data_IF_725516170492
#
_entry.id   IF_725516170492
#
_cell.length_a   1.000
_cell.length_b   1.000
_cell.length_c   1.000
_cell.angle_alpha   90.00
_cell.angle_beta   90.00
_cell.angle_gamma   90.00
#
_symmetry.space_group_name_H-M   'P 1'
#
loop_
_entity.id
_entity.type
_entity.pdbx_description
1 polymer ?
#
# COMPACT_ATOMS: atom_id res chain seq x y z
N UNK A 1 -3.34 -25.20 6.62
CA UNK A 1 -1.83 -25.04 6.83
C UNK A 1 -1.27 -24.20 5.60
N UNK A 2 -1.27 -22.70 5.85
CA UNK A 2 -0.58 -21.89 4.89
C UNK A 2 0.80 -22.20 4.76
N UNK A 3 0.81 -22.05 3.26
CA UNK A 3 2.52 -22.12 2.28
C UNK A 3 2.92 -21.36 3.59
N UNK A 4 4.39 -21.51 3.66
CA UNK A 4 5.58 -20.98 4.22
C UNK A 4 6.34 -20.22 3.05
N UNK A 5 6.52 -19.29 2.63
CA UNK A 5 6.56 -18.80 1.66
C UNK A 5 7.51 -17.79 2.07
N UNK A 6 8.82 -17.71 1.62
CA UNK A 6 10.03 -16.92 1.87
C UNK A 6 10.25 -16.06 0.60
N UNK A 7 11.18 -15.01 1.01
CA UNK A 7 11.39 -13.92 0.09
C UNK A 7 12.08 -14.38 -1.14
N UNK A 8 12.98 -15.31 -1.10
CA UNK A 8 13.55 -15.63 -2.07
C UNK A 8 12.37 -16.73 -3.24
N UNK A 9 11.54 -17.24 -2.34
CA UNK A 9 10.53 -17.48 -3.71
C UNK A 9 9.78 -16.18 -3.93
N UNK A 10 9.81 -15.46 -3.69
CA UNK A 10 8.91 -14.22 -3.75
C UNK A 10 9.30 -13.95 -5.26
N UNK A 11 10.87 -13.80 -4.86
CA UNK A 11 11.84 -13.01 -6.06
C UNK A 11 11.96 -13.87 -6.91
N UNK A 12 11.97 -15.31 -7.08
CA UNK A 12 11.75 -16.03 -8.12
C UNK A 12 10.90 -16.03 -8.79
N UNK A 13 9.76 -15.61 -8.13
CA UNK A 13 8.32 -15.36 -8.71
C UNK A 13 8.25 -14.04 -9.33
N UNK A 14 8.83 -13.35 -9.27
CA UNK A 14 8.88 -12.40 -9.64
C UNK A 14 9.66 -11.64 -10.82
N UNK A 15 10.82 -12.92 -10.93
CA UNK A 15 11.62 -13.14 -12.05
C UNK A 15 11.50 -13.62 -13.05
N UNK A 16 10.56 -14.84 -12.62
CA UNK A 16 10.04 -15.90 -13.98
C UNK A 16 8.75 -14.92 -14.47
N UNK A 17 7.84 -13.98 -14.00
CA UNK A 17 7.05 -13.26 -14.53
C UNK A 17 7.46 -11.77 -15.08
N UNK A 18 8.48 -11.54 -14.81
CA UNK A 18 8.65 -10.28 -15.13
C UNK A 18 8.62 -9.25 -16.24
N UNK A 19 7.87 -10.28 -16.89
CA UNK A 19 7.37 -9.30 -18.19
C UNK A 19 6.17 -9.07 -18.04
N UNK A 20 5.52 -9.51 -17.17
CA UNK A 20 3.38 -9.43 -16.84
C UNK A 20 3.79 -8.71 -15.96
N UNK A 21 4.53 -8.31 -14.87
CA UNK A 21 4.70 -7.78 -13.85
C UNK A 21 5.48 -6.27 -14.21
N UNK A 22 4.09 -4.75 -14.01
CA UNK A 22 4.92 -3.53 -14.19
C UNK A 22 5.50 -2.97 -13.00
N UNK A 23 4.21 -3.04 -11.50
CA UNK A 23 4.63 -2.90 -10.50
C UNK A 23 4.89 -4.09 -9.25
N UNK A 24 5.62 -4.01 -8.54
CA UNK A 24 5.79 -5.34 -7.61
C UNK A 24 6.10 -4.42 -5.94
N UNK A 25 5.60 -5.03 -5.11
CA UNK A 25 5.66 -4.40 -3.55
C UNK A 25 7.17 -5.28 -2.87
N UNK A 26 7.64 -4.61 -2.12
CA UNK A 26 8.89 -5.65 -1.65
C UNK A 26 8.51 -6.03 -0.33
N UNK A 27 8.98 -7.07 0.08
CA UNK A 27 8.84 -8.06 1.30
C UNK A 27 9.24 -6.97 2.19
N UNK A 28 7.42 -6.64 3.06
CA UNK A 28 7.86 -5.65 4.03
C UNK A 28 7.65 -6.63 5.52
N UNK A 29 7.95 -5.87 6.65
CA UNK A 29 7.44 -5.94 7.95
C UNK A 29 6.68 -5.63 8.28
N UNK A 30 5.62 -5.41 9.15
CA UNK A 30 4.93 -4.85 9.52
C UNK A 30 4.63 -4.95 10.89
N UNK A 31 4.63 -3.82 11.53
CA UNK A 31 5.43 -3.29 13.03
C UNK A 31 4.09 -4.18 13.83
N UNK A 32 3.32 -5.24 13.41
CA UNK A 32 2.58 -5.97 14.44
C UNK A 32 3.26 -7.08 15.37
N UNK A 33 3.56 -6.98 16.76
CA UNK A 33 4.68 -7.55 17.70
C UNK A 33 5.83 -7.31 17.93
N UNK A 34 6.33 -6.33 16.78
CA UNK A 34 7.45 -6.37 16.62
C UNK A 34 8.17 -4.49 16.89
N UNK A 35 8.93 -4.50 17.35
CA UNK A 35 9.56 -3.41 17.80
C UNK A 35 9.30 -2.47 16.41
N UNK A 36 8.73 -1.35 16.39
CA UNK A 36 8.47 -0.30 14.74
C UNK A 36 10.18 -0.86 14.25
N UNK A 37 10.98 0.03 14.92
CA UNK A 37 11.98 0.16 14.34
C UNK A 37 12.82 -0.47 14.10
N UNK A 38 13.20 -1.94 14.54
CA UNK A 38 13.55 -3.41 14.06
C UNK A 38 12.77 -3.67 13.10
N UNK A 39 11.19 -3.48 12.93
CA UNK A 39 10.48 -3.85 11.60
C UNK A 39 10.83 -2.88 10.62
N UNK A 40 11.02 -1.63 10.71
CA UNK A 40 11.30 -0.65 9.71
C UNK A 40 13.05 -1.00 9.16
N UNK A 41 13.62 -1.26 10.01
CA UNK A 41 15.28 -1.57 9.59
C UNK A 41 15.38 -3.22 8.24
N UNK A 42 14.39 -4.44 9.43
CA UNK A 42 14.40 -5.18 8.10
C UNK A 42 13.31 -4.87 6.81
N UNK A 43 12.12 -3.95 7.04
CA UNK A 43 11.70 -3.40 5.51
C UNK A 43 13.02 -2.63 5.00
N UNK A 44 13.91 -1.95 5.26
CA UNK A 44 14.74 -1.58 4.88
C UNK A 44 15.70 -2.44 4.30
N UNK A 45 16.22 -3.35 4.87
CA UNK A 45 17.30 -4.28 4.43
C UNK A 45 16.63 -5.57 2.95
N UNK A 46 15.43 -5.78 3.45
CA UNK A 46 14.55 -6.19 2.54
C UNK A 46 14.71 -5.91 1.02
N UNK A 47 14.08 -4.69 1.06
CA UNK A 47 13.94 -3.62 0.07
C UNK A 47 15.58 -3.59 -0.82
N UNK A 48 16.58 -3.23 -0.26
CA UNK A 48 17.83 -3.90 -0.94
C UNK A 48 18.10 -5.29 -1.10
N UNK A 49 17.87 -6.49 -0.42
CA UNK A 49 18.07 -7.91 -0.99
C UNK A 49 17.25 -7.82 -2.31
N UNK A 50 15.86 -7.44 -2.00
CA UNK A 50 15.20 -7.91 -3.36
C UNK A 50 15.81 -7.22 -4.50
N UNK A 51 15.69 -5.73 -4.56
CA UNK A 51 16.68 -4.98 -5.56
C UNK A 51 17.79 -5.84 -6.05
N UNK A 52 18.73 -6.08 -5.22
CA UNK A 52 20.14 -6.35 -6.10
C UNK A 52 20.19 -7.86 -6.66
N UNK A 53 18.62 -8.66 -6.25
CA UNK A 53 18.19 -10.15 -6.74
C UNK A 53 17.07 -9.90 -8.10
N UNK A 54 16.02 -8.55 -8.10
CA UNK A 54 15.41 -8.21 -9.72
C UNK A 54 15.85 -8.61 -10.63
N UNK A 55 15.37 -9.08 -11.66
CA UNK A 55 15.76 -8.73 -13.23
C UNK A 55 15.65 -7.54 -13.42
N UNK A 56 14.46 -6.48 -12.86
CA UNK A 56 14.00 -5.10 -12.96
C UNK A 56 13.55 -4.89 -12.37
N UNK A 57 14.43 -3.79 -10.76
CA UNK A 57 14.64 -3.25 -9.61
C UNK A 57 13.81 -2.23 -10.08
N UNK A 58 14.05 -1.65 -11.10
CA UNK A 58 13.00 -0.16 -10.83
C UNK A 58 11.36 -0.64 -10.86
N UNK A 59 11.00 -1.53 -11.43
CA UNK A 59 9.52 -2.29 -10.84
C UNK A 59 9.22 -1.97 -8.89
N UNK A 60 10.06 -1.87 -8.28
CA UNK A 60 10.07 -2.36 -6.87
C UNK A 60 9.48 -0.80 -6.14
N UNK A 61 8.56 -0.90 -5.48
CA UNK A 61 8.21 -0.41 -4.56
C UNK A 61 8.59 -0.59 -3.47
N UNK A 62 9.24 0.83 -2.62
CA UNK A 62 9.34 1.27 -1.15
C UNK A 62 8.41 1.30 -0.71
N UNK A 63 8.37 0.07 0.59
CA UNK A 63 6.77 0.59 1.57
C UNK A 63 7.28 1.07 2.61
N UNK A 64 6.37 2.22 3.01
CA UNK A 64 6.42 3.02 4.38
C UNK A 64 4.89 2.97 4.79
N UNK A 65 5.07 2.71 6.07
CA UNK A 65 3.95 2.53 6.97
C UNK A 65 3.40 3.45 8.07
N UNK A 66 2.32 3.25 8.41
CA UNK A 66 2.00 4.16 9.41
C UNK A 66 2.03 3.59 10.75
N UNK A 67 2.98 4.53 11.50
CA UNK A 67 3.46 4.04 12.55
C UNK A 67 4.78 3.81 12.63
N UNK A 68 5.81 4.02 11.63
CA UNK A 68 6.95 3.68 11.62
C UNK A 68 7.87 5.75 11.91
N UNK A 69 8.86 5.57 12.25
CA UNK A 69 9.35 7.00 12.35
C UNK A 69 9.46 7.61 11.18
N UNK A 70 8.95 8.47 10.98
CA UNK A 70 9.47 9.46 9.29
C UNK A 70 10.69 9.29 8.98
N UNK A 71 11.84 9.39 9.59
CA UNK A 71 12.89 9.43 9.50
C UNK A 71 13.50 8.08 7.91
N UNK A 72 12.94 7.11 7.99
CA UNK A 72 12.89 6.05 7.51
C UNK A 72 11.99 6.68 5.83
N UNK A 73 11.15 7.08 5.96
CA UNK A 73 10.01 7.94 4.46
C UNK A 73 11.50 8.96 4.27
N UNK A 74 12.13 9.69 4.90
CA UNK A 74 13.42 10.55 4.52
C UNK A 74 14.29 9.99 4.20
N UNK A 75 14.81 8.86 4.88
CA UNK A 75 16.17 8.23 4.12
C UNK A 75 15.38 7.40 2.58
N UNK A 76 14.52 7.07 2.55
CA UNK A 76 14.15 6.15 1.34
C UNK A 76 14.34 7.35 0.48
N UNK A 77 13.72 8.44 0.35
CA UNK A 77 13.37 9.91 -0.48
C UNK A 77 14.25 9.69 -0.79
N UNK A 78 15.78 10.28 0.13
CA UNK A 78 17.02 10.61 -0.29
C UNK A 78 18.04 9.64 -1.26
N UNK A 79 17.32 8.58 -1.59
CA UNK A 79 17.89 7.46 -2.65
C UNK A 79 17.30 7.29 -4.18
N UNK A 80 18.51 7.85 -4.93
CA UNK A 80 17.73 8.08 -6.20
C UNK A 80 17.16 6.74 -7.01
N UNK A 81 17.56 5.88 -6.68
CA UNK A 81 17.05 4.59 -7.41
C UNK A 81 15.35 4.25 -6.69
N UNK A 82 15.01 4.63 -5.67
CA UNK A 82 13.60 4.57 -5.12
C UNK A 82 12.87 5.80 -5.79
N UNK A 83 12.10 5.37 -6.92
CA UNK A 83 11.17 6.37 -7.51
C UNK A 83 9.89 5.96 -7.29
N UNK A 84 9.31 5.07 -6.39
CA UNK A 84 7.88 4.57 -6.11
C UNK A 84 7.49 4.26 -4.49
N UNK A 85 6.98 4.89 -4.09
CA UNK A 85 6.99 4.67 -2.57
C UNK A 85 5.50 4.49 -2.41
N UNK A 86 5.30 3.22 -1.66
CA UNK A 86 3.58 2.96 -1.10
C UNK A 86 3.90 3.64 0.21
N UNK A 87 2.52 3.82 0.61
CA UNK A 87 1.92 4.37 1.50
C UNK A 87 0.74 3.19 2.42
N UNK A 88 1.41 2.56 3.49
CA UNK A 88 0.05 1.40 3.88
C UNK A 88 0.23 1.93 5.19
N UNK A 89 -0.34 0.25 5.99
CA UNK A 89 -0.39 0.77 7.37
C UNK A 89 -2.08 0.83 7.91
N UNK A 90 -2.76 2.29 7.03
CA UNK A 90 -3.81 2.49 7.42
C UNK A 90 -4.87 1.69 6.88
N UNK A 91 -5.02 0.62 6.84
CA UNK A 91 -6.73 -0.10 6.72
C UNK A 91 -7.31 -0.34 8.17
N UNK A 92 -8.55 0.01 7.99
CA UNK A 92 -9.00 0.05 9.34
C UNK A 92 -8.88 1.33 9.99
N UNK A 93 -7.84 1.90 10.15
CA UNK A 93 -8.18 2.55 10.53
C UNK A 93 -8.77 4.05 10.55
N UNK A 94 -9.71 5.05 11.37
CA UNK A 94 -10.04 6.15 11.46
C UNK A 94 -9.79 7.42 10.47
N UNK A 95 -10.55 7.86 9.39
CA UNK A 95 -10.24 8.69 8.91
C UNK A 95 -9.73 9.88 9.26
N UNK A 96 -9.25 10.18 10.28
CA UNK A 96 -8.32 11.27 10.82
C UNK A 96 -7.20 10.75 10.93
N UNK A 97 -6.71 9.68 11.25
CA UNK A 97 -5.39 8.79 11.71
C UNK A 97 -4.83 8.81 9.93
N UNK A 98 -5.94 8.10 9.26
CA UNK A 98 -5.66 8.14 7.69
C UNK A 98 -4.60 10.10 7.13
N UNK A 99 -5.49 10.80 7.08
CA UNK A 99 -5.86 11.83 6.39
C UNK A 99 -4.33 12.50 7.19
N UNK A 100 -4.31 12.29 8.22
CA UNK A 100 -3.02 12.90 9.21
C UNK A 100 -1.72 12.61 8.76
N UNK A 101 -2.25 10.90 8.66
CA UNK A 101 -0.63 10.49 7.99
C UNK A 101 -0.15 10.61 6.81
N UNK A 102 -1.17 10.89 5.90
CA UNK A 102 -0.70 11.17 4.00
C UNK A 102 -0.63 12.44 4.20
N UNK A 103 -1.30 13.46 5.11
CA UNK A 103 -0.69 14.97 5.00
C UNK A 103 0.86 15.12 5.32
N UNK A 104 1.15 14.63 6.80
CA UNK A 104 2.85 14.52 6.85
C UNK A 104 3.22 13.89 5.78
N UNK A 105 2.64 12.55 5.45
CA UNK A 105 4.15 11.92 4.21
C UNK A 105 4.14 12.88 2.61
N UNK A 106 3.13 13.84 2.40
CA UNK A 106 3.26 14.33 1.52
C UNK A 106 3.79 15.66 1.62
N UNK A 107 4.10 16.12 3.26
CA UNK A 107 4.86 17.42 3.47
C UNK A 107 6.47 17.11 3.15
N UNK A 108 6.30 15.73 3.57
CA UNK A 108 7.89 15.90 3.66
C UNK A 108 8.47 14.99 1.90
N UNK A 109 7.74 14.69 0.98
CA UNK A 109 7.51 14.06 -0.04
C UNK A 109 7.74 15.32 -1.00
N UNK A 110 6.84 16.36 -0.86
CA UNK A 110 7.28 17.85 -1.22
C UNK A 110 8.17 18.33 -1.52
N UNK A 111 8.85 18.81 -0.23
CA UNK A 111 10.18 18.77 0.16
C UNK A 111 11.19 18.17 -0.39
N UNK A 112 11.37 16.86 0.07
CA UNK A 112 12.81 16.22 -0.67
C UNK A 112 12.52 15.65 -1.54
N UNK A 113 11.76 14.69 -2.74
CA UNK A 113 11.45 14.49 -3.88
C UNK A 113 10.11 13.94 -4.63
N UNK A 114 9.91 16.26 -4.74
CA UNK A 114 8.44 15.64 -4.95
C UNK A 114 8.28 15.15 -6.39
N UNK A 115 8.88 14.40 -7.11
CA UNK A 115 8.73 13.93 -8.73
C UNK A 115 8.74 12.32 -8.09
N UNK A 116 8.93 11.84 -6.74
CA UNK A 116 8.60 10.53 -6.55
C UNK A 116 7.53 9.86 -6.63
N UNK A 117 6.75 8.48 -7.58
CA UNK A 117 5.67 8.30 -7.30
C UNK A 117 5.20 7.94 -5.49
N UNK A 118 3.97 8.05 -6.09
CA UNK A 118 2.75 7.40 -4.78
C UNK A 118 1.89 6.54 -5.47
N UNK A 119 2.15 5.01 -4.07
CA UNK A 119 0.59 4.27 -3.91
C UNK A 119 0.26 4.13 -2.73
N UNK A 120 -0.77 4.18 -2.59
CA UNK A 120 -2.08 4.09 -1.70
C UNK A 120 -2.40 2.62 -1.28
N UNK A 121 -1.63 1.79 -0.53
CA UNK A 121 -2.39 0.59 -0.25
C UNK A 121 -3.74 0.67 0.71
N UNK A 122 -4.92 -0.39 0.09
CA UNK A 122 -5.86 -0.37 1.16
C UNK A 122 -6.92 0.62 1.24
N UNK A 123 -6.50 1.60 -0.06
CA UNK A 123 -6.91 2.77 -0.13
C UNK A 123 -8.40 2.76 -1.20
N UNK A 124 -9.60 2.55 -0.60
CA UNK A 124 -11.00 3.12 -1.57
C UNK A 124 -11.50 4.67 -1.08
N UNK A 125 -11.03 5.14 -0.29
CA UNK A 125 -11.36 6.43 0.46
C UNK A 125 -11.79 7.67 -0.27
N UNK A 126 -12.71 7.77 -1.64
CA UNK A 126 -12.51 8.88 -2.64
C UNK A 126 -11.82 10.05 -1.72
N UNK A 127 -12.63 10.57 -0.48
CA UNK A 127 -11.96 12.16 -0.08
C UNK A 127 -10.25 12.15 0.20
N UNK A 128 -9.97 11.10 0.85
CA UNK A 128 -8.39 10.88 0.61
C UNK A 128 -7.48 10.87 -1.03
N UNK A 129 -8.24 10.07 -1.53
CA UNK A 129 -7.76 10.09 -2.93
C UNK A 129 -7.80 11.19 -4.03
N UNK A 130 -8.60 12.08 -3.88
CA UNK A 130 -9.26 13.39 -4.04
C UNK A 130 -8.18 14.29 -3.36
N UNK A 131 -7.90 14.78 -1.95
CA UNK A 131 -6.90 15.04 -1.58
C UNK A 131 -5.07 15.18 -1.68
N UNK A 132 -5.17 13.67 -1.81
CA UNK A 132 -3.63 13.73 -2.17
C UNK A 132 -3.06 13.35 -3.45
N UNK A 133 -2.00 13.79 -4.02
CA UNK A 133 -1.63 13.50 -5.32
C UNK A 133 -0.97 11.76 -5.37
N UNK A 134 -2.08 10.84 -5.25
CA UNK A 134 -1.45 9.53 -5.45
C UNK A 134 -1.01 9.32 -6.51
N UNK A 135 -0.20 8.21 -7.25
CA UNK A 135 0.21 7.93 -8.16
C UNK A 135 -0.75 6.79 -8.84
N UNK A 136 -0.89 5.74 -8.00
CA UNK A 136 -2.02 4.90 -8.13
C UNK A 136 -2.41 4.44 -6.47
N UNK A 137 -3.62 3.24 -6.38
CA UNK A 137 -4.31 3.04 -5.06
C UNK A 137 -5.23 1.78 -5.76
N UNK A 138 -5.02 0.72 -4.89
CA UNK A 138 -5.48 -0.48 -4.47
C UNK A 138 -6.35 -0.86 -3.30
N UNK A 139 -7.60 -1.79 -3.51
CA UNK A 139 -8.09 -1.75 -2.60
C UNK A 139 -8.82 -3.30 -2.89
N UNK A 140 -9.02 -3.92 -1.89
CA UNK A 140 -9.89 -5.96 -2.13
C UNK A 140 -10.93 -5.12 -1.92
N UNK A 141 -11.11 -3.66 -1.39
CA UNK A 141 -13.40 -3.66 -0.95
C UNK A 141 -13.88 -3.95 -2.73
N UNK A 142 -13.39 -3.70 -3.78
CA UNK A 142 -14.17 -3.90 -4.96
C UNK A 142 -14.78 -5.40 -4.52
N UNK A 143 -14.25 -6.39 -3.96
CA UNK A 143 -14.75 -7.95 -3.74
C UNK A 143 -16.17 -7.63 -2.82
N UNK A 144 -16.52 -6.73 -1.86
CA UNK A 144 -17.37 -6.52 -0.80
C UNK A 144 -18.79 -6.39 -1.40
N UNK A 145 -19.05 -5.79 -2.68
CA UNK A 145 -20.18 -5.81 -3.59
C UNK A 145 -20.89 -7.34 -3.65
N UNK A 146 -19.94 -8.16 -4.43
CA UNK A 146 -20.15 -9.63 -4.57
C UNK A 146 -20.55 -10.23 -3.60
N UNK A 147 -19.65 -10.14 -2.21
CA UNK A 147 -20.21 -10.89 -1.08
C UNK A 147 -21.28 -10.49 -1.09
N UNK A 148 -22.14 -9.20 -0.48
CA UNK A 148 -23.14 -8.96 0.24
C UNK A 148 -24.06 -8.68 -1.03
N UNK A 149 -24.09 -9.30 -2.28
CA UNK A 149 -25.44 -9.12 -3.20
C UNK A 149 -25.61 -7.68 -3.64
N UNK A 150 -24.53 -6.79 -4.17
CA UNK A 150 -24.19 -5.47 -3.90
C UNK A 150 -24.11 -4.93 -5.08
N UNK A 151 -24.33 -3.82 -5.84
CA UNK A 151 -23.52 -3.39 -6.83
C UNK A 151 -22.85 -2.16 -6.83
N UNK A 152 -21.43 -1.96 -7.19
CA UNK A 152 -21.33 -0.11 -7.37
C UNK A 152 -21.66 0.34 -8.82
N UNK A 153 -22.62 1.13 -8.69
CA UNK A 153 -22.88 2.09 -10.14
C UNK A 153 -22.61 3.56 -10.08
N UNK A 154 -21.80 4.03 -10.95
CA UNK A 154 -21.70 5.20 -11.56
C UNK A 154 -21.29 6.05 -10.06
N UNK A 155 -21.25 6.86 -9.60
CA UNK A 155 -20.67 8.10 -8.50
C UNK A 155 -20.73 7.19 -7.28
N UNK A 156 -19.86 5.97 -7.57
CA UNK A 156 -20.01 5.43 -5.94
C UNK A 156 -21.48 4.91 -5.42
N UNK A 157 -22.32 5.17 -5.95
CA UNK A 157 -23.39 4.64 -5.53
C UNK A 157 -23.74 3.09 -5.27
N UNK A 158 -23.96 2.90 -4.29
CA UNK A 158 -24.21 1.04 -3.97
C UNK A 158 -25.70 1.05 -3.99
N UNK A 159 -25.59 -0.29 -4.83
CA UNK A 159 -26.95 -0.39 -5.04
C UNK A 159 -27.10 -2.29 -4.59
N UNK A 160 -28.31 -2.47 -3.93
CA UNK A 160 -28.71 -3.99 -3.33
C UNK A 160 -29.00 -4.41 -4.52
N UNK A 161 -28.46 -5.42 -5.02
CA UNK A 161 -29.34 -6.51 -6.18
C UNK A 161 -29.88 -7.86 -5.43
N UNK A 162 -29.62 -7.90 -4.44
CA UNK A 162 -29.55 -10.08 -3.97
C UNK A 162 -31.27 -9.30 -3.48
N UNK A 163 -31.86 -10.63 -3.57
CA UNK A 163 -33.27 -10.56 -2.66
C UNK A 163 -33.50 -10.88 -1.15
N UNK A 164 -32.39 -10.94 -0.78
CA UNK A 164 -31.77 -10.65 0.74
C UNK A 164 -31.19 -9.41 0.73
N UNK A 165 -31.61 -8.61 2.18
CA UNK A 165 -30.99 -7.73 2.74
C UNK A 165 -30.31 -8.33 3.64
N UNK A 166 -28.75 -8.04 3.32
CA UNK A 166 -27.78 -8.72 4.35
C UNK A 166 -27.85 -6.91 4.74
N UNK A 167 -27.70 -7.17 6.02
CA UNK A 167 -27.19 -5.66 6.35
C UNK A 167 -25.82 -5.55 6.16
N UNK A 168 -25.16 -4.54 5.50
CA UNK A 168 -24.28 -4.10 5.30
C UNK A 168 -23.61 -3.34 6.25
N UNK A 169 -22.30 -3.45 7.10
CA UNK A 169 -22.48 -2.48 8.29
C UNK A 169 -21.69 -1.41 8.18
N UNK A 170 -22.30 -0.54 8.13
CA UNK A 170 -22.48 1.00 8.02
C UNK A 170 -21.25 1.54 7.91
N UNK A 171 -20.00 0.80 8.53
CA UNK A 171 -18.96 1.65 8.97
C UNK A 171 -17.84 1.45 7.76
N UNK A 172 -18.15 0.95 6.55
CA UNK A 172 -17.14 0.15 5.75
C UNK A 172 -16.93 1.41 4.89
N UNK A 173 -17.93 2.28 4.60
CA UNK A 173 -17.77 3.36 3.73
C UNK A 173 -17.76 4.82 4.06
N UNK A 174 -17.15 5.05 5.30
CA UNK A 174 -17.49 6.29 6.03
C UNK A 174 -15.96 6.66 6.04
#
# INVERSE_FOLDING_TARGET
QGAEINVDDYINFLNEYDEGVEICCQWDTIPVGVEPEVASQQTWDNYWYMRERLKSPEKLLYVFHEGEDYKWLEKALQHDEITYIALGGVAKKPFKIRDKFFETCFEIISKVKPTVKTHAFGMTNRKLLEKYPFTSADSTSWMYPAKFGTIQWGDWKIVNVSERQVESPDHVYN
#
